data_IF_171719481442
#
_entry.id   IF_171719481442
#
_cell.length_a   1.000
_cell.length_b   1.000
_cell.length_c   1.000
_cell.angle_alpha   90.00
_cell.angle_beta   90.00
_cell.angle_gamma   90.00
#
_symmetry.space_group_name_H-M   'P 1'
#
loop_
_entity.id
_entity.type
_entity.pdbx_description
1 polymer ?
#
# COMPACT_ATOMS: atom_id res chain seq x y z
N UNK A 1 -0.13 -18.31 9.08
CA UNK A 1 -0.55 -18.53 8.00
C UNK A 1 -1.49 -17.66 7.38
N UNK A 2 -1.14 -17.74 5.92
CA UNK A 2 -0.50 -18.05 4.69
C UNK A 2 0.19 -17.19 4.14
N UNK A 3 1.53 -17.68 3.87
CA UNK A 3 2.43 -17.70 2.67
C UNK A 3 1.03 -17.98 1.49
N UNK A 4 0.77 -17.13 0.88
CA UNK A 4 -0.02 -17.33 -0.51
C UNK A 4 1.00 -18.08 -1.27
N UNK A 5 0.93 -19.55 -1.18
CA UNK A 5 1.25 -20.63 -1.88
C UNK A 5 2.75 -20.51 -1.74
N UNK A 6 3.51 -20.35 -0.86
CA UNK A 6 5.01 -20.25 -0.60
C UNK A 6 5.70 -19.75 -1.24
N UNK A 7 5.83 -18.29 -1.56
CA UNK A 7 5.88 -17.38 -2.82
C UNK A 7 6.31 -16.52 -1.63
N UNK A 8 7.31 -15.84 -2.05
CA UNK A 8 7.99 -14.29 -1.44
C UNK A 8 7.81 -13.26 -1.92
N UNK A 9 7.20 -12.46 -1.22
CA UNK A 9 6.34 -11.09 -1.60
C UNK A 9 6.90 -9.77 -0.87
N UNK A 10 7.07 -8.81 -1.86
CA UNK A 10 7.49 -7.34 -1.38
C UNK A 10 6.62 -6.24 -1.63
N UNK A 11 6.14 -5.39 -1.07
CA UNK A 11 5.52 -4.38 -1.85
C UNK A 11 5.99 -3.64 -2.53
N UNK A 12 5.04 -3.07 -3.86
CA UNK A 12 5.56 -1.99 -4.64
C UNK A 12 5.64 -1.05 -3.91
N UNK A 13 6.76 -0.05 -4.29
CA UNK A 13 7.60 1.00 -3.93
C UNK A 13 6.61 2.07 -4.27
N UNK A 14 5.25 2.27 -4.92
CA UNK A 14 4.36 3.09 -5.59
C UNK A 14 3.41 2.80 -4.75
N UNK A 15 2.47 1.80 -5.33
CA UNK A 15 0.95 1.50 -4.88
C UNK A 15 0.89 0.89 -2.89
N UNK A 16 2.50 0.03 -2.50
CA UNK A 16 2.48 -0.76 -1.49
C UNK A 16 1.98 -2.09 -1.65
N UNK A 17 1.05 -2.43 -2.82
CA UNK A 17 0.09 -3.55 -3.06
C UNK A 17 1.58 -4.99 -3.03
N UNK A 18 1.24 -6.12 -2.32
CA UNK A 18 2.05 -6.85 -2.50
C UNK A 18 2.44 -7.60 -3.97
N UNK A 19 3.72 -7.22 -4.11
CA UNK A 19 3.78 -8.09 -5.61
C UNK A 19 4.91 -9.33 -5.44
N UNK A 20 4.62 -10.91 -6.22
CA UNK A 20 5.55 -11.63 -5.92
C UNK A 20 7.10 -11.35 -6.43
N UNK A 21 7.78 -11.93 -5.68
CA UNK A 21 9.33 -11.30 -5.75
C UNK A 21 10.09 -12.67 -6.63
N UNK A 22 10.06 -12.40 -8.10
CA UNK A 22 10.68 -13.33 -9.05
C UNK A 22 12.33 -13.29 -9.07
N UNK A 23 12.68 -14.58 -9.31
CA UNK A 23 13.90 -14.77 -9.96
C UNK A 23 14.08 -14.81 -11.23
N UNK A 24 15.63 -14.04 -11.45
CA UNK A 24 16.06 -14.34 -12.88
C UNK A 24 16.59 -15.65 -13.35
N UNK A 25 17.04 -15.99 -14.68
CA UNK A 25 18.11 -17.31 -14.41
C UNK A 25 19.14 -17.23 -13.71
N UNK A 26 19.98 -15.72 -13.61
CA UNK A 26 20.62 -15.67 -13.09
C UNK A 26 21.05 -15.42 -11.55
N UNK A 27 19.99 -15.79 -11.02
CA UNK A 27 19.58 -15.38 -9.53
C UNK A 27 19.45 -14.35 -9.47
N UNK A 28 19.19 -13.39 -10.03
CA UNK A 28 18.82 -11.97 -9.76
C UNK A 28 17.39 -11.81 -9.18
N UNK A 29 16.85 -11.20 -7.75
CA UNK A 29 15.43 -11.16 -7.64
C UNK A 29 14.70 -9.91 -8.31
N UNK A 30 14.15 -9.66 -8.75
CA UNK A 30 12.97 -8.69 -9.53
C UNK A 30 11.59 -8.92 -9.11
N UNK A 31 10.69 -7.63 -9.41
CA UNK A 31 9.60 -7.26 -8.96
C UNK A 31 8.84 -6.64 -10.11
N UNK A 32 7.17 -6.83 -10.56
CA UNK A 32 6.89 -5.96 -11.21
C UNK A 32 5.61 -5.86 -10.98
N UNK A 33 5.17 -4.84 -11.36
CA UNK A 33 3.55 -3.73 -11.39
C UNK A 33 3.09 -3.01 -12.22
N UNK A 34 2.37 -4.24 -12.67
CA UNK A 34 1.68 -3.64 -14.30
C UNK A 34 0.49 -2.13 -13.99
N UNK A 35 -0.11 -2.43 -12.68
CA UNK A 35 -0.79 -1.54 -12.59
C UNK A 35 -0.26 -0.09 -12.49
N UNK A 36 0.90 0.11 -11.75
CA UNK A 36 2.05 1.09 -11.65
C UNK A 36 2.55 1.38 -13.00
N UNK A 37 2.88 0.42 -13.89
CA UNK A 37 4.28 0.80 -14.78
C UNK A 37 5.63 0.56 -14.36
N UNK A 38 5.68 -0.05 -12.73
CA UNK A 38 6.94 0.08 -12.39
C UNK A 38 7.66 -1.34 -12.47
N UNK A 39 8.68 -1.51 -12.23
CA UNK A 39 9.64 -2.93 -12.01
C UNK A 39 11.04 -2.58 -11.41
N UNK A 40 11.09 -3.51 -10.38
CA UNK A 40 12.74 -2.87 -9.84
C UNK A 40 13.51 -4.34 -9.90
N UNK A 41 14.80 -3.92 -10.14
CA UNK A 41 15.57 -5.15 -10.30
C UNK A 41 16.86 -4.92 -9.25
N UNK A 42 16.65 -6.02 -7.91
CA UNK A 42 17.78 -6.08 -7.05
C UNK A 42 18.95 -6.71 -7.72
N UNK A 43 20.18 -5.53 -7.63
CA UNK A 43 21.35 -5.63 -8.32
C UNK A 43 22.77 -5.57 -6.76
N UNK A 44 23.59 -5.89 -7.51
CA UNK A 44 24.71 -6.19 -6.45
C UNK A 44 24.82 -7.58 -5.03
N UNK A 45 25.94 -8.16 -5.05
CA UNK A 45 25.32 -9.24 -4.03
C UNK A 45 25.51 -8.61 -2.35
N UNK A 46 26.00 -7.38 -1.95
CA UNK A 46 25.60 -6.87 -0.95
C UNK A 46 23.98 -6.59 -0.85
N UNK A 47 23.24 -6.04 -2.21
CA UNK A 47 21.95 -5.63 -1.91
C UNK A 47 20.79 -6.41 -2.28
N UNK A 48 21.10 -7.24 -2.84
CA UNK A 48 20.36 -9.01 -3.11
C UNK A 48 20.30 -9.53 -1.41
N UNK A 49 21.60 -9.58 -0.93
CA UNK A 49 21.79 -10.07 0.38
C UNK A 49 20.89 -9.32 1.77
N UNK A 50 20.88 -8.08 1.48
CA UNK A 50 19.95 -7.37 1.82
C UNK A 50 18.65 -7.49 1.87
N UNK A 51 18.19 -7.77 0.54
CA UNK A 51 16.72 -7.98 -0.15
C UNK A 51 15.99 -8.68 0.76
N UNK A 52 17.11 -10.32 0.80
CA UNK A 52 16.58 -11.65 1.60
C UNK A 52 16.08 -11.06 2.27
N UNK A 53 16.99 -10.65 3.47
CA UNK A 53 16.69 -10.43 4.37
C UNK A 53 15.90 -9.50 5.31
N UNK A 54 14.82 -8.90 4.07
CA UNK A 54 14.28 -7.93 4.42
C UNK A 54 12.84 -8.89 4.02
N UNK A 55 12.89 -9.54 3.07
CA UNK A 55 11.60 -10.27 2.51
C UNK A 55 11.59 -11.51 3.34
N UNK A 56 12.19 -12.22 3.61
CA UNK A 56 12.62 -12.88 5.16
C UNK A 56 11.94 -12.50 6.30
N UNK A 57 12.10 -11.36 6.96
CA UNK A 57 11.45 -10.76 7.78
C UNK A 57 9.98 -10.46 7.78
N UNK A 58 9.89 -9.89 6.81
CA UNK A 58 8.39 -9.33 6.42
C UNK A 58 7.42 -10.55 6.32
N UNK A 59 7.82 -12.15 5.88
CA UNK A 59 7.05 -13.06 6.19
C UNK A 59 6.71 -13.30 7.64
N UNK A 60 8.11 -12.76 8.55
CA UNK A 60 7.85 -13.66 9.79
C UNK A 60 7.15 -12.26 11.03
N UNK A 61 7.61 -11.19 10.71
CA UNK A 61 6.95 -10.45 11.84
C UNK A 61 5.54 -9.04 11.07
N UNK A 62 4.49 -10.25 10.28
CA UNK A 62 3.56 -9.86 10.27
C UNK A 62 3.20 -8.39 9.74
N UNK A 63 4.78 -8.08 8.57
CA UNK A 63 4.55 -6.71 8.23
C UNK A 63 3.28 -6.28 7.29
N UNK A 64 3.03 -7.75 6.65
CA UNK A 64 1.39 -7.64 5.83
C UNK A 64 0.34 -7.58 6.29
N UNK A 65 0.25 -7.88 7.57
CA UNK A 65 -1.06 -7.35 8.55
C UNK A 65 -1.12 -6.04 9.05
N UNK A 66 0.32 -5.59 9.26
CA UNK A 66 0.50 -4.35 9.73
C UNK A 66 0.62 -3.10 8.82
N UNK A 67 0.47 -3.42 7.33
CA UNK A 67 0.54 -2.47 6.32
C UNK A 67 -1.14 -2.82 5.60
N UNK A 68 -1.89 -3.96 5.64
CA UNK A 68 -2.95 -4.00 5.81
C UNK A 68 -4.38 -3.33 6.37
N UNK A 69 -3.46 -3.73 8.24
CA UNK A 69 -3.97 -2.48 9.24
C UNK A 69 -3.97 -1.24 8.70
N UNK A 70 -2.86 -0.17 8.39
CA UNK A 70 -2.65 0.61 7.85
C UNK A 70 -3.96 1.40 6.62
N UNK A 71 -3.51 0.75 5.46
CA UNK A 71 -4.41 0.77 4.20
C UNK A 71 -5.48 0.73 4.93
N UNK A 72 -6.14 -0.29 5.69
CA UNK A 72 -7.64 -0.45 6.03
C UNK A 72 -7.92 1.15 6.64
N UNK A 73 -7.05 1.98 7.70
CA UNK A 73 -7.29 3.05 8.19
C UNK A 73 -6.92 4.35 7.05
N UNK A 74 -6.25 4.24 6.61
CA UNK A 74 -5.64 5.18 5.71
C UNK A 74 -6.18 5.43 4.21
N UNK A 75 -6.06 4.35 3.71
CA UNK A 75 -6.22 3.99 2.35
C UNK A 75 -7.87 4.27 2.04
N UNK A 76 -8.39 5.02 1.36
CA UNK A 76 -10.25 5.12 1.16
C UNK A 76 -10.38 5.14 -0.13
N UNK A 77 -11.44 4.71 -0.33
CA UNK A 77 -12.18 4.33 -1.45
C UNK A 77 -13.25 5.77 -1.82
N UNK A 78 -13.36 6.13 -2.31
CA UNK A 78 -14.57 6.88 -2.85
C UNK A 78 -15.80 6.00 -3.43
N UNK A 79 -16.89 6.47 -2.66
CA UNK A 79 -18.02 5.35 -3.14
C UNK A 79 -19.20 6.19 -4.70
N UNK A 80 -18.68 7.48 -4.55
CA UNK A 80 -19.25 8.19 -6.09
C UNK A 80 -18.71 7.69 -7.43
N UNK A 81 -16.95 8.31 -7.19
CA UNK A 81 -16.35 8.07 -8.04
C UNK A 81 -15.14 7.01 -8.53
N UNK A 82 -15.41 6.23 -7.46
CA UNK A 82 -14.45 5.13 -7.47
C UNK A 82 -12.79 5.00 -6.81
N UNK A 83 -12.11 6.46 -7.04
CA UNK A 83 -10.94 7.20 -6.87
C UNK A 83 -10.72 6.50 -5.68
N UNK A 84 -9.19 5.61 -5.27
CA UNK A 84 -8.94 4.80 -4.43
C UNK A 84 -7.65 6.17 -4.08
N UNK A 85 -7.39 6.79 -2.45
CA UNK A 85 -6.61 7.76 -2.37
C UNK A 85 -5.99 7.68 -0.40
N UNK A 86 -5.10 7.86 -0.42
CA UNK A 86 -4.41 8.29 1.19
C UNK A 86 -4.98 8.98 1.88
N UNK A 87 -5.53 9.10 3.45
CA UNK A 87 -6.21 9.71 4.24
C UNK A 87 -5.06 10.72 4.23
N UNK A 88 -5.11 12.04 3.33
CA UNK A 88 -3.95 13.08 4.23
C UNK A 88 -4.33 14.13 5.02
N UNK A 89 -3.62 14.88 5.48
CA UNK A 89 -4.60 16.14 6.06
C UNK A 89 -5.07 17.02 5.52
N UNK A 90 -4.17 17.24 4.24
CA UNK A 90 -5.24 18.06 3.51
C UNK A 90 -6.33 18.04 2.88
N UNK A 91 -6.50 16.73 2.73
CA UNK A 91 -8.09 16.08 2.37
C UNK A 91 -8.91 16.36 3.41
N UNK A 92 -8.54 16.00 4.81
CA UNK A 92 -9.32 16.43 6.02
C UNK A 92 -10.18 17.45 6.04
N UNK A 93 -11.44 17.60 5.95
CA UNK A 93 -12.83 17.76 6.01
C UNK A 93 -13.39 17.82 7.46
N UNK A 94 -13.38 19.30 8.13
CA UNK A 94 -13.89 19.38 9.59
C UNK A 94 -14.71 20.07 9.33
N UNK A 95 -15.33 20.15 10.60
CA UNK A 95 -17.20 20.75 11.08
C UNK A 95 -17.03 21.60 10.89
N UNK A 96 -17.33 23.36 10.87
CA UNK A 96 -16.69 24.30 10.76
C UNK A 96 -17.34 25.34 12.58
N UNK A 97 -18.28 24.08 12.76
CA UNK A 97 -18.72 23.93 14.65
C UNK A 97 -18.29 24.32 15.59
N UNK A 98 -17.84 22.90 15.37
CA UNK A 98 -17.04 22.18 16.75
C UNK A 98 -16.07 21.39 16.50
N UNK A 99 -15.33 21.46 15.24
CA UNK A 99 -14.23 21.23 14.62
C UNK A 99 -13.64 19.84 14.11
N UNK A 100 -14.79 18.47 14.40
CA UNK A 100 -15.15 17.51 14.49
C UNK A 100 -14.85 16.82 12.67
N UNK A 101 -13.91 15.99 12.85
CA UNK A 101 -13.66 15.44 11.47
C UNK A 101 -14.61 14.94 11.00
N UNK A 102 -15.34 15.14 10.25
CA UNK A 102 -16.50 14.68 8.80
C UNK A 102 -15.82 13.54 7.86
N UNK A 103 -14.44 13.63 7.56
CA UNK A 103 -14.14 12.68 6.49
C UNK A 103 -13.01 13.03 5.82
N UNK A 104 -12.49 12.58 4.77
CA UNK A 104 -11.03 13.14 3.78
C UNK A 104 -12.14 13.07 2.21
N UNK A 105 -11.59 14.61 2.04
CA UNK A 105 -12.53 15.05 0.67
C UNK A 105 -11.75 14.12 -0.55
N UNK A 106 -12.55 13.42 -1.67
CA UNK A 106 -11.79 12.67 -2.91
C UNK A 106 -11.47 13.83 -3.49
N UNK A 107 -9.50 13.69 -3.69
CA UNK A 107 -9.00 14.35 -4.97
C UNK A 107 -9.06 14.66 -6.08
N UNK A 108 -9.85 13.82 -6.82
CA UNK A 108 -10.48 13.96 -8.26
C UNK A 108 -11.41 15.32 -8.11
N UNK A 109 -10.39 15.74 -9.08
CA UNK A 109 -11.09 16.97 -9.53
C UNK A 109 -12.35 17.45 -9.84
N UNK A 110 -13.45 16.32 -10.46
CA UNK A 110 -14.80 16.14 -10.36
C UNK A 110 -15.71 15.68 -9.80
N UNK A 111 -15.67 15.02 -8.54
CA UNK A 111 -15.51 14.41 -7.64
C UNK A 111 -16.08 15.56 -6.20
N UNK A 112 -15.63 15.56 -5.20
CA UNK A 112 -15.23 16.56 -4.38
C UNK A 112 -15.99 15.99 -3.15
N UNK A 113 -16.64 14.74 -3.45
CA UNK A 113 -17.29 13.48 -2.40
C UNK A 113 -16.06 13.94 -1.10
N UNK A 114 -16.96 13.64 0.14
CA UNK A 114 -16.41 13.77 1.33
C UNK A 114 -16.53 12.05 2.28
N UNK A 115 -15.66 11.67 1.50
CA UNK A 115 -15.42 9.81 2.18
C UNK A 115 -15.52 9.96 4.13
N UNK A 116 -16.54 9.73 4.28
CA UNK A 116 -16.42 9.29 6.14
C UNK A 116 -15.28 8.89 6.55
N UNK A 117 -15.03 9.25 7.46
CA UNK A 117 -13.62 8.19 8.09
C UNK A 117 -14.13 7.05 9.08
N UNK A 118 -14.56 5.68 9.00
CA UNK A 118 -15.23 4.83 9.71
C UNK A 118 -14.61 4.92 11.08
N UNK A 119 -14.73 5.74 12.28
CA UNK A 119 -14.67 5.84 13.17
C UNK A 119 -16.28 4.97 14.23
N UNK A 120 -16.09 3.85 13.44
CA UNK A 120 -17.27 2.91 13.95
C UNK A 120 -16.79 1.92 14.59
N UNK A 121 -16.44 1.62 15.76
CA UNK A 121 -15.73 0.69 16.99
C UNK A 121 -16.11 -0.78 16.54
#
# INVERSE_FOLDING_TARGET
MAALNGKRMFPCPVCTDPREVRTTKKQKPYLVCDPCGVQVFIRGPAGIAAFDRLVDRGDREDLWARLREMERRYYLKCPECGCRFWAEPELAKTSIFDGSLQGFRCPEKKCGATVAWENKQ
#
